data_IF_986898312007
#
_entry.id   IF_986898312007
#
_cell.length_a   1.000
_cell.length_b   1.000
_cell.length_c   1.000
_cell.angle_alpha   90.00
_cell.angle_beta   90.00
_cell.angle_gamma   90.00
#
_symmetry.space_group_name_H-M   'P 1'
#
loop_
_entity.id
_entity.type
_entity.pdbx_description
1 polymer ?
#
# COMPACT_ATOMS: atom_id res chain seq x y z
N UNK A 1 69.53 -49.08 33.40
CA UNK A 1 68.96 -50.12 33.80
C UNK A 1 68.30 -50.27 32.52
N UNK A 2 67.98 -51.83 32.26
CA UNK A 2 67.39 -51.95 30.78
C UNK A 2 66.04 -52.77 31.16
N UNK A 3 65.88 -53.30 29.94
CA UNK A 3 64.94 -53.87 29.26
C UNK A 3 62.63 -53.87 29.13
N UNK A 4 62.93 -54.00 27.96
CA UNK A 4 61.80 -54.47 27.12
C UNK A 4 60.51 -53.96 26.66
N UNK A 5 60.59 -53.91 25.14
CA UNK A 5 59.42 -54.48 24.75
C UNK A 5 57.97 -55.22 24.49
N UNK A 6 56.85 -54.65 24.40
CA UNK A 6 56.20 -56.04 24.13
C UNK A 6 54.52 -55.56 24.27
N UNK A 7 54.13 -54.85 23.12
CA UNK A 7 52.82 -55.60 22.59
C UNK A 7 51.45 -55.75 22.71
N UNK A 8 50.50 -55.48 21.83
CA UNK A 8 48.65 -55.66 21.71
C UNK A 8 48.24 -55.92 22.72
N UNK A 9 46.58 -55.02 22.35
CA UNK A 9 45.64 -55.66 21.73
C UNK A 9 44.42 -54.69 22.37
N UNK A 10 43.69 -54.81 21.14
CA UNK A 10 42.36 -54.06 20.91
C UNK A 10 41.29 -54.79 20.66
N UNK A 11 39.93 -54.61 21.39
CA UNK A 11 38.95 -55.15 20.79
C UNK A 11 38.11 -54.24 20.39
N UNK A 12 37.53 -54.41 19.38
CA UNK A 12 36.35 -53.79 19.01
C UNK A 12 35.24 -54.51 20.11
N UNK A 13 34.44 -53.99 20.85
CA UNK A 13 32.77 -54.14 20.33
C UNK A 13 31.91 -52.91 20.33
N UNK A 14 31.46 -52.44 19.19
CA UNK A 14 30.35 -51.77 18.55
C UNK A 14 29.38 -52.55 19.38
N UNK A 15 28.62 -52.10 20.34
CA UNK A 15 27.24 -51.76 21.09
C UNK A 15 26.67 -50.83 20.11
N UNK A 16 26.10 -51.18 18.65
CA UNK A 16 25.11 -50.17 18.04
C UNK A 16 23.46 -50.84 19.22
N UNK A 17 22.98 -50.22 20.04
CA UNK A 17 21.55 -50.50 20.32
C UNK A 17 20.84 -50.18 18.57
N UNK A 18 20.31 -51.21 18.39
CA UNK A 18 19.24 -50.73 17.28
C UNK A 18 18.29 -49.72 17.20
N UNK A 19 17.87 -49.42 18.35
CA UNK A 19 16.30 -48.63 19.34
C UNK A 19 16.45 -47.54 19.16
N UNK A 20 17.76 -46.50 19.91
CA UNK A 20 18.11 -44.96 20.03
C UNK A 20 17.80 -44.48 19.01
N UNK A 21 18.13 -44.71 17.54
CA UNK A 21 18.47 -43.76 16.55
C UNK A 21 16.84 -43.34 16.04
N UNK A 22 16.09 -44.66 15.73
CA UNK A 22 14.59 -44.31 15.86
C UNK A 22 13.71 -43.47 16.70
N UNK A 23 14.44 -42.98 17.86
CA UNK A 23 13.49 -42.22 19.11
C UNK A 23 14.46 -40.68 18.47
N UNK A 24 15.20 -40.38 18.16
CA UNK A 24 16.23 -39.03 17.75
C UNK A 24 15.58 -38.43 16.84
N UNK A 25 15.37 -39.40 15.60
CA UNK A 25 15.06 -38.93 14.61
C UNK A 25 13.16 -38.65 14.95
N UNK A 26 12.50 -39.19 15.55
CA UNK A 26 11.33 -39.19 15.96
C UNK A 26 11.09 -37.63 16.90
N UNK A 27 11.72 -37.35 17.72
CA UNK A 27 12.14 -36.29 18.68
C UNK A 27 13.03 -35.09 17.92
N UNK A 28 13.22 -35.26 16.63
CA UNK A 28 13.51 -34.28 15.56
C UNK A 28 12.49 -33.67 14.80
N UNK A 29 11.47 -34.98 14.44
CA UNK A 29 10.30 -34.83 13.59
C UNK A 29 9.06 -34.02 14.55
N UNK A 30 9.10 -34.34 15.57
CA UNK A 30 8.24 -33.98 16.79
C UNK A 30 8.50 -32.48 17.02
N UNK A 31 9.92 -32.13 16.93
CA UNK A 31 10.02 -31.10 17.65
C UNK A 31 10.14 -29.97 16.12
N UNK A 32 10.14 -30.89 15.64
CA UNK A 32 10.05 -29.40 14.07
C UNK A 32 8.36 -29.42 13.52
N UNK A 33 7.85 -30.57 14.32
CA UNK A 33 6.04 -30.24 13.91
C UNK A 33 5.93 -29.58 15.55
N UNK A 34 6.44 -29.51 16.60
CA UNK A 34 6.07 -28.25 17.59
C UNK A 34 6.40 -26.85 17.42
N UNK A 35 7.87 -26.90 16.78
CA UNK A 35 8.34 -25.46 16.59
C UNK A 35 7.17 -24.81 14.84
N UNK A 36 6.58 -25.73 14.09
CA UNK A 36 5.70 -25.16 13.35
C UNK A 36 4.10 -25.05 13.85
N UNK A 37 3.75 -25.38 14.86
CA UNK A 37 2.45 -25.01 15.29
C UNK A 37 2.92 -22.95 16.14
N UNK A 38 2.08 -22.75 14.06
CA UNK A 38 2.07 -21.43 14.61
C UNK A 38 0.80 -20.68 15.10
N UNK A 39 1.26 -20.66 16.79
CA UNK A 39 0.44 -20.30 17.10
C UNK A 39 -0.28 -19.22 17.29
N UNK A 40 -1.93 -19.06 15.86
CA UNK A 40 -2.54 -17.62 16.07
C UNK A 40 -3.54 -17.51 17.19
N UNK A 41 -3.42 -16.53 17.75
CA UNK A 41 -4.38 -16.43 18.60
C UNK A 41 -5.81 -16.74 18.18
N UNK A 42 -6.36 -17.38 19.34
CA UNK A 42 -7.74 -17.15 19.12
C UNK A 42 -8.79 -16.13 19.58
N UNK A 43 -8.35 -15.08 19.75
CA UNK A 43 -8.69 -14.09 20.22
C UNK A 43 -8.67 -13.30 19.09
N UNK A 44 -9.30 -12.32 18.54
CA UNK A 44 -8.93 -11.47 17.54
C UNK A 44 -7.93 -10.12 17.56
N UNK A 45 -8.68 -9.42 18.71
CA UNK A 45 -7.95 -8.79 19.18
C UNK A 45 -6.26 -8.80 19.45
N UNK A 46 -5.55 -10.13 19.95
CA UNK A 46 -4.34 -10.50 20.08
C UNK A 46 -3.93 -10.93 18.50
N UNK A 47 -4.56 -11.23 17.43
CA UNK A 47 -4.02 -11.34 16.23
C UNK A 47 -3.61 -10.02 15.85
N UNK A 48 -4.06 -9.03 16.49
CA UNK A 48 -3.86 -7.68 15.85
C UNK A 48 -2.77 -7.06 16.43
N UNK A 49 -2.63 -7.29 17.36
CA UNK A 49 -1.32 -7.27 18.21
C UNK A 49 0.12 -8.14 18.09
N UNK A 50 -0.34 -9.31 17.66
CA UNK A 50 0.58 -10.46 17.41
C UNK A 50 1.32 -9.40 16.06
N UNK A 51 0.83 -8.78 15.02
CA UNK A 51 0.48 -8.81 13.49
C UNK A 51 1.31 -6.85 13.81
N UNK A 52 0.99 -6.26 14.93
CA UNK A 52 1.74 -5.20 15.20
C UNK A 52 3.52 -5.58 15.84
N UNK A 53 3.53 -6.14 16.22
CA UNK A 53 4.76 -6.87 17.00
C UNK A 53 5.91 -7.15 15.86
N UNK A 54 5.35 -8.29 15.27
CA UNK A 54 5.84 -8.60 13.63
C UNK A 54 6.28 -7.72 12.90
N UNK A 55 5.85 -6.75 12.75
CA UNK A 55 5.79 -5.62 12.09
C UNK A 55 7.15 -4.84 12.78
N UNK A 56 7.07 -4.58 13.60
CA UNK A 56 8.08 -3.62 14.49
C UNK A 56 9.39 -4.77 14.63
N UNK A 57 9.13 -6.34 14.59
CA UNK A 57 10.60 -6.74 14.88
C UNK A 57 10.99 -6.98 13.12
N UNK A 58 10.95 -6.01 12.06
CA UNK A 58 10.78 -6.44 10.98
C UNK A 58 11.04 -8.21 10.38
N UNK A 59 9.82 -9.02 11.24
CA UNK A 59 9.70 -10.06 10.83
C UNK A 59 8.19 -10.33 9.65
N UNK A 60 8.32 -9.34 8.48
CA UNK A 60 7.28 -9.47 7.35
C UNK A 60 7.08 -10.58 6.64
N UNK A 61 7.44 -11.68 6.68
CA UNK A 61 6.82 -13.22 6.59
C UNK A 61 5.70 -13.68 7.35
N UNK A 62 6.32 -13.20 8.40
CA UNK A 62 4.93 -14.28 9.36
C UNK A 62 3.91 -13.06 9.87
N UNK A 63 4.40 -11.97 9.77
CA UNK A 63 3.03 -11.16 9.87
C UNK A 63 2.49 -11.04 8.73
N UNK A 64 3.01 -11.17 7.51
CA UNK A 64 1.79 -11.38 6.03
C UNK A 64 1.24 -12.78 6.25
N UNK A 65 1.47 -13.59 6.78
CA UNK A 65 1.06 -14.79 6.97
C UNK A 65 -0.65 -14.53 7.49
N UNK A 66 -0.68 -13.26 8.65
CA UNK A 66 -1.79 -13.06 9.48
C UNK A 66 -2.80 -12.17 8.64
N UNK A 67 -2.46 -11.50 7.55
CA UNK A 67 -3.26 -10.90 6.58
C UNK A 67 -4.04 -11.53 6.08
N UNK A 68 -5.07 -11.49 5.51
CA UNK A 68 -5.87 -11.91 4.40
C UNK A 68 -5.18 -12.51 3.34
N UNK A 69 -6.32 -12.65 2.39
CA UNK A 69 -5.84 -14.06 1.30
C UNK A 69 -5.67 -12.49 0.08
N UNK A 70 -6.62 -11.83 0.50
CA UNK A 70 -6.95 -9.90 -0.44
C UNK A 70 -5.50 -8.97 -0.24
N UNK A 71 -5.96 -8.55 0.87
CA UNK A 71 -4.80 -8.07 1.60
C UNK A 71 -3.60 -8.10 0.87
N UNK A 72 -2.62 -9.64 1.63
CA UNK A 72 -1.33 -10.63 0.90
C UNK A 72 -1.14 -9.80 -0.52
N UNK A 73 -2.38 -10.19 -1.63
CA UNK A 73 -2.30 -10.05 -2.92
C UNK A 73 -2.02 -8.70 -3.08
N UNK A 74 -2.68 -7.98 -2.20
CA UNK A 74 -2.33 -6.26 -2.81
C UNK A 74 -1.10 -5.71 -2.65
N UNK A 75 -1.05 -6.32 -0.93
CA UNK A 75 0.68 -6.14 -0.65
C UNK A 75 1.95 -6.80 -1.77
N UNK A 76 1.73 -7.87 -2.54
CA UNK A 76 2.58 -7.98 -3.30
C UNK A 76 2.64 -7.38 -4.67
N UNK A 77 1.27 -7.17 -4.92
CA UNK A 77 1.58 -5.88 -5.93
C UNK A 77 1.84 -4.72 -5.86
N UNK A 78 1.84 -4.11 -4.97
CA UNK A 78 2.43 -2.95 -4.31
C UNK A 78 3.77 -2.78 -4.59
N UNK A 79 4.45 -3.38 -3.20
CA UNK A 79 5.62 -3.80 -3.23
C UNK A 79 6.39 -4.13 -5.01
N UNK A 80 6.05 -4.82 -5.75
CA UNK A 80 6.73 -5.04 -7.12
C UNK A 80 6.46 -3.54 -7.92
N UNK A 81 5.51 -3.01 -8.05
CA UNK A 81 5.25 -1.86 -8.87
C UNK A 81 5.37 -0.58 -8.19
N UNK A 82 5.80 -0.55 -7.32
CA UNK A 82 5.60 1.00 -6.83
C UNK A 82 7.55 1.36 -6.26
N UNK A 83 7.85 0.04 -6.20
CA UNK A 83 9.30 0.16 -5.21
C UNK A 83 9.14 1.24 -4.27
N UNK A 84 8.32 0.84 -2.79
CA UNK A 84 8.65 1.92 -1.70
C UNK A 84 9.84 1.00 -0.85
N UNK A 85 10.29 2.61 -0.39
CA UNK A 85 10.82 2.66 1.11
C UNK A 85 10.73 1.93 2.09
N UNK A 86 9.28 1.59 2.22
CA UNK A 86 8.60 1.04 3.65
C UNK A 86 7.67 0.03 2.73
N UNK A 87 7.15 -1.35 3.71
CA UNK A 87 6.09 -1.58 3.41
C UNK A 87 5.17 -1.02 3.01
N UNK A 88 4.19 -2.00 2.32
CA UNK A 88 3.10 -0.67 1.85
C UNK A 88 1.89 -0.73 3.21
N UNK A 89 2.00 -1.87 4.09
CA UNK A 89 1.44 -2.04 5.01
C UNK A 89 1.59 -1.17 6.20
N UNK A 90 3.17 -0.45 6.70
CA UNK A 90 3.24 0.49 7.40
C UNK A 90 2.72 2.06 6.65
N UNK A 91 3.07 1.92 5.22
CA UNK A 91 2.06 3.34 4.96
C UNK A 91 0.85 2.94 4.54
N UNK A 92 0.40 2.28 4.29
CA UNK A 92 -1.47 2.66 4.43
C UNK A 92 -1.74 2.44 5.75
N UNK A 93 -1.33 1.72 6.74
CA UNK A 93 -1.84 1.94 8.08
C UNK A 93 -1.41 1.70 9.30
N UNK A 94 -0.45 0.94 9.54
CA UNK A 94 0.46 1.45 10.69
C UNK A 94 0.91 2.42 11.48
N UNK A 95 1.72 3.33 10.43
CA UNK A 95 2.00 4.61 10.27
C UNK A 95 1.13 5.47 11.11
N UNK A 96 -0.13 5.44 11.03
CA UNK A 96 -1.22 6.32 11.21
C UNK A 96 -1.41 5.84 12.92
N UNK A 97 -1.44 4.63 13.33
CA UNK A 97 -1.26 3.63 14.56
C UNK A 97 -0.70 4.45 16.19
N UNK A 98 -1.35 4.40 16.82
CA UNK A 98 -0.44 4.51 18.19
C UNK A 98 -0.05 3.29 18.68
N UNK A 99 1.62 2.83 18.32
CA UNK A 99 2.41 1.57 18.25
C UNK A 99 2.27 1.41 20.22
N UNK A 100 1.72 2.15 20.85
CA UNK A 100 1.56 1.50 22.18
C UNK A 100 -0.33 1.51 22.47
N UNK A 101 -0.89 2.10 21.82
CA UNK A 101 -2.40 2.11 21.79
C UNK A 101 -3.23 0.21 21.75
N UNK A 102 -3.85 0.16 23.31
CA UNK A 102 -4.22 -1.17 23.24
C UNK A 102 -5.57 -1.19 22.22
N UNK A 103 -5.62 -2.09 21.39
CA UNK A 103 -7.16 -2.07 20.76
C UNK A 103 -8.04 -2.25 21.56
N UNK A 104 -9.41 -1.74 21.40
CA UNK A 104 -10.68 -1.94 22.22
C UNK A 104 -11.66 -2.41 20.79
N UNK A 105 -11.74 -3.55 21.46
CA UNK A 105 -13.19 -4.50 20.59
C UNK A 105 -14.58 -3.94 20.74
N UNK A 106 -14.47 -3.09 19.94
CA UNK A 106 -16.42 -2.28 19.52
C UNK A 106 -16.95 -3.71 19.15
N UNK A 107 -17.04 -4.38 18.38
CA UNK A 107 -18.49 -5.29 17.78
C UNK A 107 -17.52 -6.66 17.43
N UNK A 108 -18.19 -7.97 17.77
CA UNK A 108 -17.60 -8.66 17.54
C UNK A 108 -19.00 -10.08 16.94
N UNK A 109 -18.61 -10.54 15.57
CA UNK A 109 -19.42 -10.96 14.95
C UNK A 109 -18.99 -12.43 14.87
N UNK A 110 -19.66 -13.51 14.42
CA UNK A 110 -18.99 -15.32 13.92
C UNK A 110 -17.94 -14.92 13.27
N UNK A 111 -18.02 -13.88 12.11
CA UNK A 111 -16.81 -13.82 11.17
C UNK A 111 -15.99 -12.88 11.17
N UNK A 112 -16.34 -11.93 11.88
CA UNK A 112 -15.82 -10.39 11.40
C UNK A 112 -15.59 -9.74 13.07
N UNK A 113 -15.03 -8.96 13.20
CA UNK A 113 -14.28 -8.19 14.52
C UNK A 113 -13.96 -7.18 14.09
N UNK A 114 -14.86 -5.98 14.51
CA UNK A 114 -14.56 -4.40 14.56
C UNK A 114 -13.31 -4.18 15.97
N UNK A 115 -11.78 -3.49 15.40
CA UNK A 115 -11.33 -3.12 16.24
C UNK A 115 -11.42 -1.97 15.96
N UNK A 116 -11.21 -0.82 17.48
CA UNK A 116 -10.85 0.33 17.34
C UNK A 116 -9.30 0.65 18.61
N UNK A 117 -8.93 1.44 17.23
CA UNK A 117 -7.85 1.49 17.58
C UNK A 117 -7.15 3.00 17.57
N UNK A 118 -6.36 3.62 18.41
CA UNK A 118 -6.15 5.01 18.25
C UNK A 118 -5.27 5.51 17.29
N UNK A 119 -5.03 6.36 16.79
CA UNK A 119 -4.50 7.29 15.86
C UNK A 119 -2.83 8.35 16.56
N UNK A 120 -1.61 8.09 16.22
CA UNK A 120 -0.56 9.23 16.66
C UNK A 120 -1.31 10.39 16.68
N UNK A 121 -1.97 11.13 15.67
CA UNK A 121 -2.64 12.02 15.97
C UNK A 121 -3.97 12.33 16.78
N UNK A 122 -4.03 11.07 17.42
CA UNK A 122 -5.09 11.44 19.16
C UNK A 122 -6.51 10.63 18.65
N UNK A 123 -6.62 10.52 17.11
CA UNK A 123 -8.37 10.96 16.49
C UNK A 123 -8.07 8.71 17.33
N UNK A 124 -9.25 8.28 16.15
CA UNK A 124 -9.52 6.73 16.58
C UNK A 124 -9.70 6.02 14.90
N UNK A 125 -9.24 4.58 14.94
CA UNK A 125 -9.42 3.93 13.39
C UNK A 125 -10.08 2.55 13.57
N UNK A 126 -11.20 2.23 12.44
CA UNK A 126 -11.13 1.09 13.31
C UNK A 126 -10.20 -0.34 12.21
N UNK A 127 -10.20 -1.29 12.54
CA UNK A 127 -9.18 -1.95 11.94
C UNK A 127 -10.49 -3.11 12.13
N UNK A 128 -10.16 -4.23 10.46
CA UNK A 128 -11.39 -5.35 10.51
C UNK A 128 -10.77 -6.07 10.82
N UNK A 129 -10.91 -7.27 11.40
CA UNK A 129 -10.69 -9.01 11.63
C UNK A 129 -11.59 -9.90 10.82
N UNK A 130 -11.06 -11.12 10.15
CA UNK A 130 -11.72 -11.52 9.36
C UNK A 130 -11.86 -13.12 9.73
N UNK A 131 -12.15 -14.18 9.82
CA UNK A 131 -12.34 -15.28 9.72
C UNK A 131 -13.59 -16.01 8.44
N UNK A 132 -12.83 -17.46 8.07
CA UNK A 132 -13.84 -17.73 6.80
C UNK A 132 -15.22 -18.35 7.58
N UNK A 133 -14.50 -19.24 8.77
CA UNK A 133 -15.53 -19.79 9.01
C UNK A 133 -15.04 -20.06 10.62
N UNK A 134 -16.21 -20.50 11.79
CA UNK A 134 -15.49 -20.47 13.35
C UNK A 134 -14.96 -21.32 13.43
N UNK A 135 -14.27 -22.37 12.43
CA UNK A 135 -13.06 -22.86 12.53
C UNK A 135 -12.01 -22.63 12.46
N UNK A 136 -12.07 -21.61 11.18
CA UNK A 136 -10.87 -21.11 10.84
C UNK A 136 -10.28 -19.79 11.58
N UNK A 137 -8.66 -19.75 11.73
CA UNK A 137 -8.25 -18.65 12.42
C UNK A 137 -8.36 -17.23 11.99
N UNK A 138 -8.66 -16.21 12.67
CA UNK A 138 -8.92 -15.11 12.77
C UNK A 138 -7.63 -14.57 11.53
N UNK A 139 -8.03 -13.56 10.86
CA UNK A 139 -7.13 -12.58 9.93
C UNK A 139 -7.47 -11.25 9.66
N UNK A 140 -6.42 -10.86 9.33
CA UNK A 140 -6.75 -8.89 9.49
C UNK A 140 -6.91 -8.91 8.21
N UNK A 141 -8.00 -8.17 7.95
CA UNK A 141 -7.79 -7.45 6.78
C UNK A 141 -7.99 -5.87 6.20
N UNK A 142 -6.87 -5.41 5.51
CA UNK A 142 -6.73 -4.07 5.41
C UNK A 142 -6.62 -4.07 4.07
N UNK A 143 -7.80 -4.28 3.61
CA UNK A 143 -7.57 -4.63 2.09
C UNK A 143 -7.98 -3.18 1.64
N UNK A 144 -8.82 -2.89 2.03
CA UNK A 144 -9.57 -1.07 1.75
C UNK A 144 -8.25 0.23 1.80
N UNK A 145 -7.69 -0.39 2.93
CA UNK A 145 -6.16 0.54 2.92
C UNK A 145 -5.29 0.52 1.88
N UNK A 146 -4.92 -0.68 1.99
CA UNK A 146 -4.24 -1.08 0.82
C UNK A 146 -4.51 -0.46 -0.89
N UNK A 147 -5.90 -0.67 -1.05
CA UNK A 147 -6.41 -0.55 -2.38
C UNK A 147 -6.21 1.44 -2.09
N UNK A 148 -6.71 1.83 -1.03
CA UNK A 148 -6.52 3.58 -0.67
C UNK A 148 -5.18 4.22 -1.39
N UNK A 149 -3.73 3.08 -0.74
CA UNK A 149 -2.67 3.28 -1.03
C UNK A 149 -2.32 3.38 -2.57
N UNK A 150 -2.63 2.26 -2.86
CA UNK A 150 -3.08 1.82 -4.24
C UNK A 150 -3.08 3.06 -5.35
N UNK A 151 -4.73 3.54 -4.91
CA UNK A 151 -5.29 5.08 -5.57
C UNK A 151 -4.11 6.38 -5.21
N UNK A 152 -3.84 6.56 -4.40
CA UNK A 152 -2.81 7.59 -3.80
C UNK A 152 -1.50 7.25 -4.93
N UNK A 153 -1.29 6.40 -4.87
CA UNK A 153 0.38 6.39 -5.66
C UNK A 153 -0.02 6.31 -7.19
N UNK A 154 -0.84 5.65 -7.50
CA UNK A 154 -1.62 5.70 -8.99
C UNK A 154 -1.88 7.58 -9.49
N UNK A 155 -2.61 7.92 -8.42
CA UNK A 155 -2.62 9.76 -8.17
C UNK A 155 -1.37 11.06 -8.33
N UNK A 156 -0.04 10.13 -7.65
CA UNK A 156 1.15 10.94 -7.41
C UNK A 156 1.60 10.42 -8.85
N UNK A 157 1.88 9.34 -9.03
CA UNK A 157 2.08 9.23 -10.77
C UNK A 157 2.05 10.16 -11.82
N UNK A 158 0.60 10.20 -11.96
CA UNK A 158 -0.18 10.72 -12.98
C UNK A 158 0.00 12.52 -12.74
N UNK A 159 0.03 13.07 -11.49
CA UNK A 159 0.77 13.90 -10.72
C UNK A 159 2.08 14.55 -11.34
N UNK A 160 2.96 13.66 -11.10
CA UNK A 160 4.93 13.49 -11.66
C UNK A 160 4.33 13.65 -13.51
N UNK A 161 3.78 13.10 -14.22
CA UNK A 161 3.63 13.03 -14.92
C UNK A 161 3.02 14.31 -16.14
N UNK A 162 2.44 14.57 -15.19
CA UNK A 162 1.72 16.26 -15.37
C UNK A 162 2.86 17.37 -15.25
N UNK A 163 3.00 16.94 -14.08
CA UNK A 163 4.68 18.23 -13.71
C UNK A 163 5.52 18.17 -14.72
N UNK A 164 5.82 17.07 -15.12
CA UNK A 164 7.16 16.82 -16.31
C UNK A 164 6.10 17.93 -18.10
N UNK A 165 5.42 17.17 -18.22
CA UNK A 165 4.51 18.23 -19.52
C UNK A 165 4.76 19.72 -18.85
N UNK A 166 4.42 19.82 -18.04
CA UNK A 166 3.82 21.37 -17.69
C UNK A 166 5.31 21.85 -17.74
N UNK A 167 6.21 21.21 -17.67
CA UNK A 167 7.82 21.65 -17.57
C UNK A 167 8.10 21.87 -19.11
N UNK A 168 7.58 20.86 -19.64
CA UNK A 168 8.26 20.66 -21.20
C UNK A 168 7.17 22.36 -21.96
N UNK A 169 6.17 22.24 -22.17
CA UNK A 169 5.41 23.57 -22.22
C UNK A 169 5.75 24.90 -22.04
N UNK A 170 6.20 24.61 -20.62
CA UNK A 170 6.89 25.91 -20.14
C UNK A 170 7.78 26.21 -20.60
N UNK A 171 8.94 25.71 -21.19
CA UNK A 171 10.34 25.47 -21.80
C UNK A 171 10.05 26.08 -22.85
N UNK A 172 9.33 25.31 -23.97
CA UNK A 172 9.06 25.46 -25.16
C UNK A 172 8.32 27.06 -25.42
N UNK A 173 6.92 27.24 -24.24
CA UNK A 173 6.85 28.68 -24.15
C UNK A 173 7.78 29.47 -24.42
N UNK A 174 8.56 29.71 -23.40
CA UNK A 174 9.93 30.58 -23.36
C UNK A 174 10.83 30.72 -24.55
N UNK A 175 11.11 29.14 -25.35
CA UNK A 175 11.35 29.31 -26.34
C UNK A 175 10.76 29.83 -27.73
N UNK A 176 9.16 29.89 -27.63
CA UNK A 176 8.51 30.39 -28.22
C UNK A 176 8.49 32.15 -28.02
N UNK A 177 8.16 32.21 -27.08
CA UNK A 177 8.57 33.81 -26.23
C UNK A 177 9.75 34.91 -27.26
N UNK A 178 11.34 33.73 -26.94
CA UNK A 178 12.57 34.31 -27.01
C UNK A 178 12.51 34.47 -28.67
N UNK A 179 11.90 33.32 -29.59
CA UNK A 179 11.84 33.59 -31.35
C UNK A 179 11.01 34.81 -31.44
N UNK A 180 10.27 34.84 -30.89
CA UNK A 180 8.95 36.12 -31.40
C UNK A 180 10.07 37.93 -31.20
N UNK A 181 10.21 37.35 -29.62
CA UNK A 181 11.12 38.69 -29.41
C UNK A 181 12.68 39.30 -30.38
N UNK A 182 13.13 38.15 -30.65
CA UNK A 182 14.02 38.27 -32.08
C UNK A 182 13.40 38.48 -33.53
N UNK A 183 12.04 38.60 -34.12
CA UNK A 183 11.85 38.46 -35.01
C UNK A 183 11.74 40.10 -34.73
N UNK A 184 12.22 40.92 -35.96
CA UNK A 184 12.25 42.04 -36.08
C UNK A 184 11.10 42.74 -36.00
N UNK A 185 10.39 43.77 -35.21
CA UNK A 185 9.20 44.46 -34.86
C UNK A 185 9.02 44.79 -37.03
N UNK A 186 7.63 45.03 -37.02
CA UNK A 186 7.32 45.16 -38.53
C UNK A 186 7.63 46.73 -38.62
N UNK A 187 8.36 47.49 -39.41
CA UNK A 187 8.71 48.75 -39.62
C UNK A 187 7.08 49.54 -39.12
N UNK A 188 7.26 50.33 -38.28
CA UNK A 188 6.22 51.32 -38.23
C UNK A 188 5.59 51.97 -39.47
N UNK A 189 4.44 51.42 -40.15
CA UNK A 189 4.29 51.82 -41.74
C UNK A 189 3.97 52.88 -41.49
N UNK A 190 4.34 54.24 -42.02
CA UNK A 190 3.75 55.60 -42.15
C UNK A 190 2.37 55.67 -42.82
N UNK A 191 1.08 56.10 -42.63
CA UNK A 191 0.18 56.00 -42.78
C UNK A 191 0.03 56.27 -44.25
N UNK A 192 0.05 55.59 -44.97
CA UNK A 192 -0.47 55.59 -46.17
C UNK A 192 -1.04 54.67 -47.13
N UNK A 193 -2.39 54.77 -47.28
CA UNK A 193 -3.24 54.33 -48.41
C UNK A 193 -3.79 52.73 -47.85
N UNK A 194 -4.93 52.73 -47.17
CA UNK A 194 -6.33 52.19 -47.71
C UNK A 194 -5.99 50.46 -47.76
N UNK A 195 -7.61 49.92 -47.27
CA UNK A 195 -7.38 47.84 -46.97
C UNK A 195 -7.64 47.20 -48.54
N UNK A 196 -7.23 46.58 -48.73
CA UNK A 196 -7.99 45.22 -49.44
C UNK A 196 -8.69 44.64 -48.69
N UNK A 197 -10.14 44.41 -49.10
CA UNK A 197 -11.24 43.97 -48.66
C UNK A 197 -11.08 42.22 -48.29
N UNK A 198 -10.71 42.20 -46.88
CA UNK A 198 -10.62 40.69 -46.50
C UNK A 198 -12.33 40.31 -46.05
N UNK A 199 -12.78 39.28 -46.86
CA UNK A 199 -14.32 39.16 -46.59
C UNK A 199 -14.72 38.28 -45.15
N UNK A 200 -14.48 39.03 -44.40
CA UNK A 200 -15.19 38.43 -42.91
C UNK A 200 -16.39 38.24 -43.17
N UNK A 201 -15.99 36.73 -43.09
CA UNK A 201 -17.63 36.24 -42.68
C UNK A 201 -17.97 36.33 -41.21
N UNK A 202 -19.13 37.36 -40.95
CA UNK A 202 -19.61 37.61 -39.86
C UNK A 202 -20.41 36.29 -39.36
N UNK A 203 -20.44 35.72 -37.78
CA UNK A 203 -21.36 35.23 -37.72
C UNK A 203 -22.70 36.15 -37.75
N UNK A 204 -23.65 35.27 -37.77
CA UNK A 204 -24.94 36.51 -37.33
C UNK A 204 -25.19 36.47 -36.04
N UNK A 205 -25.35 37.46 -35.34
CA UNK A 205 -25.77 38.02 -34.14
C UNK A 205 -26.63 38.75 -34.39
N UNK A 206 -28.20 38.07 -34.18
CA UNK A 206 -29.41 39.28 -34.57
C UNK A 206 -29.81 39.42 -33.23
N UNK A 207 -29.82 40.92 -32.60
CA UNK A 207 -30.64 41.08 -31.86
C UNK A 207 -31.85 41.59 -32.32
N UNK A 208 -32.75 41.32 -32.08
CA UNK A 208 -34.07 42.38 -31.82
C UNK A 208 -34.97 41.86 -31.05
N UNK A 209 -35.52 41.68 -29.84
CA UNK A 209 -36.80 42.30 -29.16
C UNK A 209 -38.08 42.54 -29.79
N UNK A 210 -39.22 43.04 -28.37
CA UNK A 210 -39.22 41.76 -27.46
C UNK A 210 -41.38 41.86 -27.42
N UNK A 211 -41.19 40.89 -26.33
CA UNK A 211 -42.71 41.36 -25.72
C UNK A 211 -43.28 40.09 -24.64
N UNK A 212 -42.75 40.84 -23.31
CA UNK A 212 -44.44 40.96 -22.14
C UNK A 212 -44.58 39.88 -21.52
N UNK A 213 -44.72 39.17 -20.31
CA UNK A 213 -45.45 38.71 -19.45
C UNK A 213 -45.01 37.34 -18.81
N UNK A 214 -45.09 36.57 -17.78
CA UNK A 214 -45.83 37.02 -16.39
C UNK A 214 -45.24 36.14 -15.48
N UNK A 215 -45.17 37.06 -14.35
CA UNK A 215 -45.08 36.47 -12.77
C UNK A 215 -45.31 35.07 -12.60
N UNK A 216 -44.50 34.14 -12.03
CA UNK A 216 -44.85 33.63 -10.94
C UNK A 216 -44.04 32.14 -10.40
N UNK A 217 -43.27 31.76 -9.42
CA UNK A 217 -42.82 30.79 -8.55
C UNK A 217 -43.27 31.34 -7.28
N UNK A 218 -43.74 29.97 -6.02
CA UNK A 218 -43.17 28.97 -6.19
C UNK A 218 -44.25 28.26 -5.13
N UNK A 219 -44.27 26.76 -5.40
CA UNK A 219 -44.31 25.70 -4.23
C UNK A 219 -43.85 24.65 -4.47
N UNK A 220 -42.63 24.24 -3.17
CA UNK A 220 -42.23 23.23 -2.68
C UNK A 220 -43.38 22.21 -2.48
N UNK A 221 -43.46 20.75 -2.16
CA UNK A 221 -43.97 19.73 -1.46
C UNK A 221 -42.93 18.73 -1.03
#
# INVERSE_FOLDING_TARGET
MAVRSTTLCVPSHLGIVPGQMRFVGILVILAGILASCQLIPSKPDAVFVLYRDRMRSENLTEARQLLDAESRKLVTSLESEYKLDQPPEALALLNALDPTATPVVMQTEDNLTLLQIRTLKGGQRIVRIVRKDSGSPWSLDISAELKSLKAFLEARNALEMMRDQAGEYAAGWRAFNEQIKKMPAPAPESPTASPPKQHLQKPPAKKTTPKKGNTKKPKRD
#
